data_IF_550544709627
#
_entry.id   IF_550544709627
#
_cell.length_a   1.000
_cell.length_b   1.000
_cell.length_c   1.000
_cell.angle_alpha   90.00
_cell.angle_beta   90.00
_cell.angle_gamma   90.00
#
_symmetry.space_group_name_H-M   'P 1'
#
loop_
_entity.id
_entity.type
_entity.pdbx_description
1 polymer ?
#
# COMPACT_ATOMS: atom_id res chain seq x y z
N UNK A 1 14.74 -27.53 -5.60
CA UNK A 1 16.16 -27.49 -4.96
C UNK A 1 16.32 -25.87 -4.85
N UNK A 2 16.51 -24.98 -6.07
CA UNK A 2 17.45 -23.61 -6.47
C UNK A 2 16.53 -22.23 -5.55
N UNK A 3 15.36 -22.34 -5.45
CA UNK A 3 14.87 -21.58 -4.36
C UNK A 3 14.56 -21.37 -3.16
N UNK A 4 14.92 -22.54 -2.49
CA UNK A 4 15.36 -23.30 -1.09
C UNK A 4 16.60 -22.28 -0.61
N UNK A 5 17.61 -22.40 -1.75
CA UNK A 5 18.64 -22.60 -1.20
C UNK A 5 19.24 -20.71 -1.22
N UNK A 6 18.62 -19.75 -2.38
CA UNK A 6 18.59 -18.61 -2.15
C UNK A 6 17.51 -17.50 -1.23
N UNK A 7 16.54 -18.79 -1.03
CA UNK A 7 16.08 -18.12 0.44
C UNK A 7 17.13 -18.18 1.57
N UNK A 8 17.78 -19.26 1.88
CA UNK A 8 18.54 -19.15 2.91
C UNK A 8 19.49 -18.43 2.87
N UNK A 9 20.22 -18.29 2.16
CA UNK A 9 21.10 -17.39 1.87
C UNK A 9 20.89 -16.14 2.25
N UNK A 10 19.55 -15.23 1.77
CA UNK A 10 19.37 -14.53 1.66
C UNK A 10 18.81 -14.15 3.36
N UNK A 11 18.35 -14.82 4.04
CA UNK A 11 17.73 -14.92 5.35
C UNK A 11 19.31 -15.12 6.24
N UNK A 12 20.03 -15.72 5.97
CA UNK A 12 21.63 -15.73 6.46
C UNK A 12 21.90 -14.30 6.39
N UNK A 13 21.91 -13.81 5.51
CA UNK A 13 22.69 -12.38 5.23
C UNK A 13 22.08 -11.54 6.24
N UNK A 14 20.58 -12.05 5.81
CA UNK A 14 19.77 -10.67 6.59
C UNK A 14 19.81 -11.02 8.24
N UNK A 15 20.13 -11.55 9.00
CA UNK A 15 20.38 -12.51 10.23
C UNK A 15 21.37 -11.87 10.60
N UNK A 16 22.82 -12.47 9.87
CA UNK A 16 23.62 -11.54 10.47
C UNK A 16 23.75 -9.81 10.44
N UNK A 17 23.35 -9.28 9.26
CA UNK A 17 23.20 -8.11 9.47
C UNK A 17 22.69 -6.91 10.80
N UNK A 18 21.30 -7.59 10.84
CA UNK A 18 20.51 -7.97 12.47
C UNK A 18 21.47 -7.87 13.44
N UNK A 19 21.82 -9.16 13.40
CA UNK A 19 22.82 -9.81 14.56
C UNK A 19 23.77 -8.64 15.00
N UNK A 20 24.61 -8.32 14.26
CA UNK A 20 25.47 -7.48 14.26
C UNK A 20 24.93 -5.73 14.73
N UNK A 21 24.00 -5.09 13.65
CA UNK A 21 22.98 -4.26 14.55
C UNK A 21 23.04 -4.36 15.92
N UNK A 22 22.33 -5.57 16.42
CA UNK A 22 21.46 -5.80 17.57
C UNK A 22 22.75 -5.84 18.60
N UNK A 23 23.92 -6.28 18.79
CA UNK A 23 25.23 -6.69 19.45
C UNK A 23 25.36 -5.25 20.00
N UNK A 24 25.53 -4.30 18.80
CA UNK A 24 26.27 -2.92 19.00
C UNK A 24 24.84 -2.30 19.95
N UNK A 25 23.63 -2.34 19.64
CA UNK A 25 22.44 -1.59 20.68
C UNK A 25 22.40 -2.19 21.92
N UNK A 26 22.94 -3.83 21.67
CA UNK A 26 22.94 -4.42 23.24
C UNK A 26 23.89 -3.77 24.32
N UNK A 27 24.73 -3.76 23.59
CA UNK A 27 26.10 -3.42 24.44
C UNK A 27 26.07 -1.93 25.28
N UNK A 28 25.43 -1.07 24.66
CA UNK A 28 25.13 0.40 24.38
C UNK A 28 24.53 0.52 25.96
N UNK A 29 23.66 0.25 26.45
CA UNK A 29 22.95 0.33 27.16
C UNK A 29 24.26 -0.41 28.54
N UNK A 30 24.57 -1.30 28.81
CA UNK A 30 25.30 -2.07 30.00
C UNK A 30 26.38 -1.28 30.46
N UNK A 31 27.15 -0.40 28.55
CA UNK A 31 28.40 0.42 28.69
C UNK A 31 28.12 1.95 29.35
N UNK A 32 26.86 2.19 28.79
CA UNK A 32 26.65 3.49 29.40
C UNK A 32 25.96 3.79 30.98
N UNK A 33 25.35 2.73 31.48
CA UNK A 33 25.05 2.51 32.56
C UNK A 33 26.36 2.53 33.61
N UNK A 34 27.58 1.60 33.44
CA UNK A 34 28.63 1.47 33.41
C UNK A 34 29.27 2.83 33.78
N UNK A 35 29.50 3.66 32.45
CA UNK A 35 30.14 5.18 33.11
C UNK A 35 29.19 6.04 33.95
N UNK A 36 27.97 5.63 33.79
CA UNK A 36 27.24 6.83 34.66
C UNK A 36 27.44 6.29 35.93
N UNK A 37 27.53 5.12 36.36
CA UNK A 37 27.46 4.48 37.67
C UNK A 37 28.83 4.63 38.49
N UNK A 38 30.03 4.77 37.44
CA UNK A 38 31.71 5.27 37.63
C UNK A 38 31.45 6.48 38.17
N UNK A 39 30.60 7.45 37.26
CA UNK A 39 30.98 8.91 37.31
C UNK A 39 30.35 9.25 38.48
N UNK A 40 28.89 8.33 38.98
CA UNK A 40 28.46 8.85 40.56
C UNK A 40 29.24 8.46 41.30
N UNK A 41 29.78 7.57 41.69
CA UNK A 41 31.08 6.76 42.57
C UNK A 41 31.99 7.79 42.39
N UNK A 42 32.66 8.58 41.57
CA UNK A 42 33.56 9.13 41.53
C UNK A 42 33.53 10.60 42.32
N UNK A 43 31.96 11.31 41.77
CA UNK A 43 31.58 12.42 42.18
C UNK A 43 30.99 12.31 43.66
N UNK A 44 30.58 11.28 44.42
CA UNK A 44 30.58 10.99 45.52
C UNK A 44 31.20 10.60 46.44
N UNK A 45 32.88 10.31 45.86
CA UNK A 45 34.35 10.15 46.31
C UNK A 45 34.52 11.38 46.66
N UNK A 46 35.06 12.12 46.01
CA UNK A 46 36.00 13.35 45.57
C UNK A 46 34.40 14.45 46.27
N UNK A 47 33.49 14.53 46.10
CA UNK A 47 32.39 15.36 47.02
C UNK A 47 32.49 15.41 48.21
N UNK A 48 32.04 14.24 48.63
CA UNK A 48 31.82 13.73 49.98
C UNK A 48 33.29 14.17 50.76
N UNK A 49 34.85 14.18 50.08
CA UNK A 49 35.74 14.00 50.76
C UNK A 49 36.06 15.47 51.05
N UNK A 50 35.14 16.95 50.21
CA UNK A 50 35.54 18.37 49.98
C UNK A 50 34.13 18.37 51.00
N UNK A 51 33.41 17.20 51.24
CA UNK A 51 32.44 17.99 52.24
C UNK A 51 33.24 17.40 54.04
N UNK A 52 33.40 16.51 53.95
CA UNK A 52 34.19 16.05 55.30
C UNK A 52 35.43 17.00 55.63
N UNK A 53 36.34 17.53 54.63
CA UNK A 53 37.41 18.22 55.33
C UNK A 53 37.20 20.12 55.19
N UNK A 54 35.98 20.25 54.37
CA UNK A 54 35.57 21.67 54.41
C UNK A 54 36.64 22.67 53.29
N UNK A 55 36.62 22.12 52.45
CA UNK A 55 38.11 22.46 52.01
C UNK A 55 37.26 23.73 51.08
N UNK A 56 36.02 23.40 50.23
CA UNK A 56 35.35 24.24 49.55
C UNK A 56 34.03 24.91 49.99
N UNK A 57 33.65 24.33 51.20
CA UNK A 57 32.35 24.76 51.29
C UNK A 57 30.93 24.10 50.77
N UNK A 58 31.34 23.10 50.29
CA UNK A 58 29.98 22.61 49.87
C UNK A 58 29.31 21.90 50.38
N UNK A 59 27.89 22.04 50.12
CA UNK A 59 26.24 21.22 50.96
C UNK A 59 26.23 20.17 50.80
N UNK A 60 25.99 18.98 51.50
CA UNK A 60 25.40 17.77 51.05
C UNK A 60 24.14 17.85 49.97
N UNK A 61 23.46 18.82 50.07
CA UNK A 61 22.40 18.70 49.02
C UNK A 61 23.28 19.25 47.69
N UNK A 62 24.10 20.00 47.43
CA UNK A 62 24.51 20.63 46.24
C UNK A 62 25.18 19.40 45.95
N UNK A 63 25.76 18.07 46.23
CA UNK A 63 26.28 17.13 45.96
C UNK A 63 25.47 15.95 45.23
N UNK A 64 23.95 15.86 46.29
CA UNK A 64 23.12 14.92 45.62
C UNK A 64 22.83 15.48 44.46
N UNK A 65 22.07 16.90 43.94
CA UNK A 65 22.27 17.32 43.21
C UNK A 65 23.32 17.50 41.90
N UNK A 66 24.21 17.52 42.37
CA UNK A 66 25.06 17.31 41.18
C UNK A 66 24.73 15.58 40.33
N UNK A 67 25.42 14.76 41.37
CA UNK A 67 25.03 13.26 41.12
C UNK A 67 23.43 13.53 40.28
N UNK A 68 22.64 14.15 40.84
CA UNK A 68 20.86 13.78 40.00
C UNK A 68 20.88 14.72 38.66
N UNK A 69 22.23 15.84 38.72
CA UNK A 69 22.35 16.44 36.85
C UNK A 69 23.13 15.84 35.78
N UNK A 70 24.18 14.71 36.69
CA UNK A 70 24.83 13.77 36.10
C UNK A 70 23.71 13.18 35.34
N UNK A 71 23.07 12.28 36.29
CA UNK A 71 22.29 11.22 35.81
C UNK A 71 21.52 11.76 34.32
N UNK A 72 20.51 13.36 34.73
CA UNK A 72 19.77 13.63 33.64
C UNK A 72 20.37 13.79 32.23
N UNK A 73 22.16 14.23 32.31
CA UNK A 73 22.80 15.02 31.04
C UNK A 73 22.76 13.14 30.32
N UNK A 74 23.46 12.52 31.19
CA UNK A 74 23.19 10.98 30.49
C UNK A 74 21.96 10.71 29.81
N UNK A 75 21.24 10.36 30.85
CA UNK A 75 19.81 10.27 30.09
C UNK A 75 19.29 10.61 28.60
N UNK A 76 19.13 11.93 28.70
CA UNK A 76 19.13 12.79 27.77
C UNK A 76 20.06 12.64 26.49
N UNK A 77 21.52 12.09 26.51
CA UNK A 77 21.89 12.16 25.47
C UNK A 77 21.41 10.88 24.91
N UNK A 78 20.98 9.57 25.97
CA UNK A 78 20.32 8.18 25.01
C UNK A 78 19.00 8.69 24.46
N UNK A 79 18.63 9.64 25.09
CA UNK A 79 16.92 10.25 24.26
C UNK A 79 17.36 10.44 23.06
N UNK A 80 18.38 11.59 23.17
CA UNK A 80 18.64 12.33 21.55
C UNK A 80 19.41 10.94 20.52
N UNK A 81 20.10 10.18 20.98
CA UNK A 81 20.68 8.97 20.10
C UNK A 81 19.30 7.85 19.90
N UNK A 82 18.69 7.70 20.41
CA UNK A 82 16.94 6.95 20.18
C UNK A 82 15.64 7.90 19.04
N UNK A 83 15.74 9.27 19.32
CA UNK A 83 15.58 10.42 18.66
C UNK A 83 15.94 9.79 17.17
N UNK A 84 17.06 10.51 16.68
CA UNK A 84 17.75 10.16 15.59
C UNK A 84 18.06 8.88 14.95
N UNK A 85 17.95 7.70 15.52
CA UNK A 85 17.81 6.44 14.72
C UNK A 85 15.64 6.56 14.38
N UNK A 86 15.09 6.61 15.65
CA UNK A 86 13.65 7.10 15.05
C UNK A 86 13.77 7.76 13.79
N UNK A 87 14.28 8.97 13.96
CA UNK A 87 14.00 9.54 12.80
C UNK A 87 14.35 9.08 11.35
N UNK A 88 15.60 8.05 11.64
CA UNK A 88 15.80 7.53 10.05
C UNK A 88 15.36 6.60 9.47
N UNK A 89 14.79 6.27 10.39
CA UNK A 89 13.07 5.04 9.79
C UNK A 89 11.78 5.30 9.61
N UNK A 90 11.74 6.67 10.26
CA UNK A 90 10.62 7.85 9.62
C UNK A 90 10.89 8.02 8.21
N UNK A 91 11.98 8.46 7.89
CA UNK A 91 12.36 9.00 6.76
C UNK A 91 12.06 7.26 5.05
N UNK A 92 12.78 6.78 6.01
CA UNK A 92 12.30 5.24 5.06
C UNK A 92 10.82 5.10 4.57
N UNK A 93 9.98 5.60 5.91
CA UNK A 93 8.66 4.95 4.97
C UNK A 93 7.99 6.47 4.64
N UNK A 94 8.49 7.65 5.25
CA UNK A 94 8.09 8.80 4.46
C UNK A 94 8.34 8.55 3.11
N UNK A 95 9.38 8.07 2.59
CA UNK A 95 9.45 7.93 0.99
C UNK A 95 8.44 7.17 0.49
N UNK A 96 8.31 5.86 1.15
CA UNK A 96 7.51 5.12 0.54
C UNK A 96 6.16 5.77 0.37
N UNK A 97 5.39 6.31 1.70
CA UNK A 97 4.39 7.50 1.36
C UNK A 97 4.26 8.70 0.16
N UNK A 98 5.10 8.96 0.26
CA UNK A 98 5.76 10.08 -0.76
C UNK A 98 5.42 9.38 -2.25
N UNK A 99 6.32 8.52 -2.52
CA UNK A 99 6.26 7.44 -4.12
C UNK A 99 4.57 7.26 -4.16
N UNK A 100 3.90 6.97 -3.05
CA UNK A 100 2.45 6.85 -3.47
C UNK A 100 1.42 7.81 -3.48
N UNK A 101 2.37 8.92 -2.67
CA UNK A 101 1.14 10.51 -3.03
C UNK A 101 1.39 11.00 -4.26
N UNK A 102 2.54 10.83 -4.94
CA UNK A 102 2.94 12.14 -5.64
C UNK A 102 2.70 11.27 -6.87
N UNK A 103 2.72 9.99 -7.15
CA UNK A 103 2.24 9.30 -8.50
C UNK A 103 1.16 10.19 -9.09
N UNK A 104 1.49 10.16 -10.33
CA UNK A 104 0.43 10.66 -11.18
C UNK A 104 -0.39 9.90 -11.61
N UNK A 105 -2.10 10.50 -12.08
CA UNK A 105 -3.51 9.69 -11.84
C UNK A 105 -3.09 9.86 -13.89
N UNK A 106 -2.95 8.64 -14.28
CA UNK A 106 -2.52 8.77 -15.55
C UNK A 106 -4.35 8.44 -16.52
N UNK A 107 -5.17 8.59 -16.29
CA UNK A 107 -6.58 7.92 -16.21
C UNK A 107 -7.55 9.38 -15.70
N UNK A 108 -7.75 10.24 -16.29
CA UNK A 108 -8.32 11.89 -16.09
C UNK A 108 -9.77 11.09 -16.60
N UNK A 109 -10.74 11.94 -16.26
CA UNK A 109 -12.49 12.25 -16.95
C UNK A 109 -11.82 12.96 -18.79
N UNK A 110 -12.81 12.52 -19.42
CA UNK A 110 -12.77 12.93 -20.46
C UNK A 110 -13.93 14.04 -20.27
N UNK A 111 -13.83 14.60 -21.52
CA UNK A 111 -14.65 16.59 -21.60
C UNK A 111 -15.66 15.97 -21.89
N UNK A 112 -16.74 14.87 -21.79
CA UNK A 112 -18.00 14.89 -22.22
C UNK A 112 -18.87 13.94 -21.08
N UNK A 113 -20.01 14.54 -20.30
CA UNK A 113 -21.12 13.61 -20.16
C UNK A 113 -21.94 13.00 -20.69
N UNK A 114 -21.58 12.49 -21.66
CA UNK A 114 -22.60 11.09 -22.37
C UNK A 114 -22.15 10.31 -21.51
N UNK A 115 -23.56 9.42 -21.58
CA UNK A 115 -23.82 7.90 -20.89
C UNK A 115 -23.63 7.33 -22.24
N UNK A 116 -23.43 5.55 -21.62
CA UNK A 116 -23.64 4.30 -22.12
C UNK A 116 -24.93 4.47 -22.74
N UNK A 117 -25.50 3.98 -23.80
CA UNK A 117 -26.91 3.65 -24.30
C UNK A 117 -27.49 2.55 -24.20
N UNK A 118 -26.35 1.90 -25.82
CA UNK A 118 -26.56 0.39 -27.10
C UNK A 118 -25.65 -0.03 -26.16
N UNK A 119 -24.50 0.16 -26.06
CA UNK A 119 -23.31 -0.98 -25.44
C UNK A 119 -23.06 -1.19 -26.88
N UNK A 120 -22.84 -0.60 -27.77
CA UNK A 120 -22.12 -1.21 -29.26
C UNK A 120 -20.35 -0.83 -28.86
N UNK A 121 -19.59 -1.67 -29.21
CA UNK A 121 -18.08 -1.70 -28.95
C UNK A 121 -17.41 -1.97 -30.25
N UNK A 122 -16.32 -0.84 -30.19
CA UNK A 122 -15.47 -1.17 -31.54
C UNK A 122 -13.73 -0.79 -30.90
N UNK A 123 -13.00 -1.48 -31.56
CA UNK A 123 -11.65 -1.32 -31.38
C UNK A 123 -11.26 -1.34 -33.03
N UNK A 124 -10.30 -0.55 -32.86
CA UNK A 124 -9.51 0.33 -33.85
C UNK A 124 -7.83 0.39 -34.05
N UNK A 125 -7.28 -1.07 -34.30
CA UNK A 125 -6.22 -0.83 -34.44
C UNK A 125 -5.41 -1.17 -33.18
N UNK A 126 -5.93 -1.72 -32.52
CA UNK A 126 -6.01 -1.01 -30.71
C UNK A 126 -4.12 -2.20 -30.71
N UNK A 127 -3.08 -1.42 -29.95
CA UNK A 127 -2.34 -1.86 -29.53
C UNK A 127 -2.07 -1.38 -27.71
N UNK A 128 -1.97 -2.57 -27.38
CA UNK A 128 -1.56 -2.18 -25.92
C UNK A 128 -0.29 -3.10 -24.93
N UNK A 129 0.63 -2.29 -24.00
CA UNK A 129 1.28 -2.50 -23.51
C UNK A 129 1.09 -1.91 -21.95
N UNK A 130 1.28 -2.69 -20.79
CA UNK A 130 1.36 -2.98 -19.47
C UNK A 130 2.59 -1.53 -19.17
N UNK A 131 3.75 -1.29 -19.56
CA UNK A 131 5.11 -1.05 -19.36
C UNK A 131 5.11 0.13 -20.54
N UNK A 132 4.14 0.57 -21.55
CA UNK A 132 4.24 1.74 -22.21
C UNK A 132 5.24 1.55 -23.27
N UNK A 133 5.86 -0.01 -22.93
CA UNK A 133 6.97 0.08 -23.89
C UNK A 133 6.65 -0.99 -25.41
N UNK A 134 6.54 -0.15 -26.76
CA UNK A 134 6.08 -0.83 -27.74
C UNK A 134 6.97 -1.98 -28.21
N UNK A 135 7.74 -2.68 -27.79
CA UNK A 135 8.15 -4.03 -27.72
C UNK A 135 7.73 -5.31 -26.91
N UNK A 136 7.05 -4.35 -25.96
CA UNK A 136 6.52 -5.96 -24.86
C UNK A 136 4.60 -5.58 -25.11
N UNK A 137 4.51 -5.47 -26.57
CA UNK A 137 2.82 -5.50 -26.38
C UNK A 137 2.05 -6.99 -26.14
N UNK A 138 1.08 -7.15 -24.81
CA UNK A 138 -0.05 -7.88 -24.72
C UNK A 138 -1.09 -7.46 -25.44
N UNK A 139 -1.65 -6.83 -26.60
CA UNK A 139 -2.20 -6.40 -27.20
C UNK A 139 -1.71 -6.16 -28.77
N UNK A 140 -2.04 -6.45 -29.75
CA UNK A 140 -1.28 -5.99 -31.26
C UNK A 140 -2.08 -5.87 -32.14
N UNK A 141 -2.80 -4.89 -32.68
CA UNK A 141 -3.24 -4.61 -33.84
C UNK A 141 -4.93 -5.21 -33.69
N UNK A 142 -5.44 -5.02 -32.58
CA UNK A 142 -6.35 -5.37 -32.40
C UNK A 142 -7.98 -4.65 -32.82
N UNK A 143 -8.85 -5.27 -34.57
CA UNK A 143 -9.85 -4.42 -34.88
C UNK A 143 -10.78 -5.49 -34.42
N UNK A 144 -11.85 -5.11 -34.07
CA UNK A 144 -12.77 -5.79 -33.65
C UNK A 144 -14.06 -5.17 -33.17
N UNK A 145 -15.39 -5.32 -34.03
CA UNK A 145 -16.87 -4.76 -33.99
C UNK A 145 -17.48 -5.62 -33.40
N UNK A 146 -18.56 -5.02 -32.21
CA UNK A 146 -19.51 -6.02 -31.63
C UNK A 146 -20.86 -4.59 -31.34
N UNK A 147 -21.85 -5.68 -31.84
CA UNK A 147 -22.98 -4.73 -32.20
C UNK A 147 -23.56 -4.87 -30.62
N UNK A 148 -24.66 -4.36 -30.44
CA UNK A 148 -25.16 -3.89 -29.36
C UNK A 148 -26.14 -5.45 -28.88
N UNK A 149 -26.22 -6.14 -27.83
CA UNK A 149 -26.96 -7.19 -27.50
C UNK A 149 -26.51 -8.80 -27.92
N UNK A 150 -25.08 -8.30 -28.65
CA UNK A 150 -24.26 -9.35 -28.97
C UNK A 150 -23.25 -10.26 -27.90
N UNK A 151 -23.68 -11.35 -27.94
CA UNK A 151 -23.02 -11.66 -26.85
C UNK A 151 -21.56 -12.77 -27.62
N UNK A 152 -20.28 -12.35 -27.76
CA UNK A 152 -18.93 -12.72 -27.97
C UNK A 152 -18.41 -13.87 -26.99
N UNK A 153 -17.67 -14.84 -27.44
CA UNK A 153 -16.60 -15.48 -26.69
C UNK A 153 -15.59 -15.48 -27.12
N UNK A 154 -14.57 -15.05 -26.31
CA UNK A 154 -12.88 -14.58 -26.45
C UNK A 154 -12.17 -16.06 -25.67
N UNK A 155 -11.32 -16.69 -26.86
CA UNK A 155 -10.86 -17.93 -26.67
C UNK A 155 -9.14 -17.88 -26.93
N UNK A 156 -8.59 -18.41 -26.17
CA UNK A 156 -7.44 -18.24 -26.31
C UNK A 156 -6.70 -19.00 -25.03
N UNK A 157 -4.90 -18.86 -25.14
CA UNK A 157 -3.98 -19.29 -24.29
C UNK A 157 -4.26 -18.66 -22.84
N UNK A 158 -3.55 -19.15 -21.84
CA UNK A 158 -2.88 -18.20 -20.23
C UNK A 158 -1.84 -16.89 -20.88
N UNK A 159 -1.95 -16.23 -20.43
CA UNK A 159 -1.27 -14.77 -21.25
C UNK A 159 -1.17 -14.39 -22.59
N UNK A 160 -2.56 -14.59 -23.44
CA UNK A 160 -2.45 -14.15 -24.52
C UNK A 160 -3.68 -13.12 -24.69
N UNK A 161 -4.04 -11.90 -23.30
CA UNK A 161 -4.09 -10.69 -23.63
C UNK A 161 -5.94 -10.33 -23.48
N UNK A 162 -6.23 -11.97 -23.31
CA UNK A 162 -8.01 -11.82 -22.90
C UNK A 162 -8.43 -11.07 -22.25
N UNK A 163 -8.31 -10.75 -20.84
CA UNK A 163 -8.48 -10.08 -19.81
C UNK A 163 -8.19 -8.89 -20.03
N UNK A 164 -7.12 -8.33 -20.51
CA UNK A 164 -6.78 -7.09 -21.03
C UNK A 164 -6.88 -6.41 -21.71
N UNK A 165 -8.12 -7.31 -23.09
CA UNK A 165 -8.57 -6.43 -24.15
C UNK A 165 -10.14 -6.35 -23.11
N UNK A 166 -10.63 -7.23 -22.48
CA UNK A 166 -12.14 -6.64 -21.82
C UNK A 166 -11.85 -5.67 -20.80
N UNK A 167 -10.73 -5.54 -20.14
CA UNK A 167 -9.79 -4.27 -19.29
C UNK A 167 -9.94 -2.86 -19.55
N UNK A 168 -9.80 -2.82 -21.37
CA UNK A 168 -9.91 -1.56 -22.22
C UNK A 168 -11.17 -0.77 -22.22
N UNK A 169 -12.14 -1.58 -22.39
CA UNK A 169 -13.54 -1.53 -22.60
C UNK A 169 -13.65 -0.42 -21.12
N UNK A 170 -13.91 -0.58 -19.88
CA UNK A 170 -14.16 0.15 -18.79
C UNK A 170 -13.13 1.48 -18.32
N UNK A 171 -12.15 0.98 -19.52
CA UNK A 171 -11.13 1.91 -19.25
C UNK A 171 -10.00 1.98 -18.27
N UNK A 172 -9.90 0.64 -17.67
CA UNK A 172 -8.93 0.66 -16.45
C UNK A 172 -7.51 0.66 -17.20
N UNK A 173 -7.02 0.44 -18.50
CA UNK A 173 -6.07 0.76 -18.85
C UNK A 173 -6.60 1.60 -20.50
N UNK A 174 -5.70 2.76 -20.50
CA UNK A 174 -5.28 3.75 -22.22
C UNK A 174 -4.54 2.52 -22.95
N UNK A 175 -5.01 2.63 -24.04
CA UNK A 175 -4.13 1.57 -25.53
C UNK A 175 -2.94 2.32 -25.54
N UNK A 176 -1.80 2.05 -25.79
CA UNK A 176 -0.69 2.85 -26.62
C UNK A 176 -0.70 3.41 -27.82
N UNK A 177 -1.45 2.14 -28.68
CA UNK A 177 -2.04 3.68 -30.05
C UNK A 177 -3.49 2.81 -30.28
N UNK A 178 -4.15 3.21 -31.21
CA UNK A 178 -5.51 2.94 -31.47
C UNK A 178 -6.68 3.68 -31.24
N UNK A 179 -7.57 3.08 -31.25
CA UNK A 179 -9.30 3.36 -30.80
C UNK A 179 -9.25 2.42 -30.06
N UNK A 180 -10.46 2.75 -28.74
CA UNK A 180 -11.42 1.81 -28.45
C UNK A 180 -12.89 3.04 -27.80
N UNK A 181 -13.65 2.25 -28.39
CA UNK A 181 -15.19 2.98 -28.53
C UNK A 181 -15.89 2.28 -28.15
N UNK A 182 -17.26 3.10 -27.40
CA UNK A 182 -18.11 2.71 -26.79
C UNK A 182 -19.64 3.33 -27.22
N UNK A 183 -20.29 2.79 -27.85
CA UNK A 183 -21.41 3.55 -28.72
C UNK A 183 -21.09 4.62 -29.58
N UNK A 184 -19.74 3.91 -30.41
CA UNK A 184 -18.98 5.04 -31.26
C UNK A 184 -18.24 6.39 -30.94
N UNK A 185 -18.15 6.05 -29.63
CA UNK A 185 -17.25 7.54 -28.90
C UNK A 185 -16.04 7.12 -28.13
N UNK A 186 -15.19 7.29 -28.64
CA UNK A 186 -13.70 7.23 -27.78
C UNK A 186 -14.14 7.21 -26.40
N UNK A 187 -13.87 6.08 -25.72
CA UNK A 187 -13.93 6.05 -24.18
C UNK A 187 -12.96 6.86 -23.32
N UNK A 188 -11.79 7.88 -23.87
CA UNK A 188 -11.24 8.73 -23.19
C UNK A 188 -11.53 9.96 -23.47
N UNK A 189 -13.00 9.81 -24.21
CA UNK A 189 -13.93 11.33 -24.12
C UNK A 189 -15.17 11.59 -22.91
N UNK A 190 -15.52 10.12 -22.70
CA UNK A 190 -16.42 10.12 -21.21
C UNK A 190 -15.84 10.51 -20.02
N UNK A 191 -17.33 10.73 -19.27
CA UNK A 191 -16.30 10.86 -17.52
C UNK A 191 -16.30 9.40 -17.02
N UNK A 192 -15.43 9.02 -16.36
CA UNK A 192 -15.21 7.54 -15.77
C UNK A 192 -16.54 7.16 -15.06
N UNK A 193 -17.40 7.94 -14.56
CA UNK A 193 -18.44 7.71 -13.99
C UNK A 193 -19.16 7.26 -14.50
N UNK A 194 -19.67 7.93 -15.74
CA UNK A 194 -20.59 7.76 -16.88
C UNK A 194 -20.19 6.24 -18.00
N UNK A 195 -19.14 6.42 -17.92
CA UNK A 195 -18.33 5.15 -18.96
C UNK A 195 -18.91 3.77 -17.78
N UNK A 196 -18.25 4.07 -17.09
CA UNK A 196 -18.63 2.60 -15.76
C UNK A 196 -19.49 2.23 -15.30
N UNK A 197 -20.58 3.13 -15.04
CA UNK A 197 -21.49 2.76 -14.89
C UNK A 197 -22.36 1.97 -15.86
N UNK A 198 -22.26 2.13 -17.20
CA UNK A 198 -22.63 1.53 -18.77
C UNK A 198 -22.03 0.09 -18.51
N UNK A 199 -20.72 -0.08 -18.09
CA UNK A 199 -20.04 -1.52 -18.06
C UNK A 199 -19.78 -2.11 -16.47
N UNK A 200 -20.50 -2.85 -16.76
CA UNK A 200 -20.04 -4.27 -15.23
C UNK A 200 -19.28 -5.14 -16.19
N UNK A 201 -18.29 -5.20 -15.23
CA UNK A 201 -17.60 -6.02 -15.14
C UNK A 201 -17.22 -7.32 -14.18
N UNK A 202 -17.77 -8.60 -14.57
CA UNK A 202 -17.36 -9.35 -13.17
C UNK A 202 -15.89 -9.93 -13.49
N UNK A 203 -14.87 -10.09 -12.16
CA UNK A 203 -13.51 -10.22 -12.18
C UNK A 203 -13.28 -12.12 -11.77
N UNK A 204 -11.80 -12.37 -12.90
CA UNK A 204 -11.97 -13.92 -12.12
C UNK A 204 -11.75 -14.29 -10.96
N UNK A 205 -11.16 -13.25 -9.77
CA UNK A 205 -10.94 -13.74 -8.79
C UNK A 205 -12.01 -12.33 -7.71
N UNK A 206 -13.10 -12.44 -7.55
CA UNK A 206 -14.08 -11.77 -6.78
C UNK A 206 -13.26 -11.61 -5.54
N UNK A 207 -13.40 -10.52 -4.97
CA UNK A 207 -13.20 -10.09 -3.43
C UNK A 207 -14.48 -10.03 -2.75
N UNK A 208 -14.89 -10.15 -1.68
CA UNK A 208 -15.88 -9.80 -0.44
C UNK A 208 -15.12 -8.54 0.75
N UNK A 209 -15.81 -7.32 0.65
CA UNK A 209 -14.73 -6.86 1.73
C UNK A 209 -15.73 -7.35 3.04
N UNK A 210 -15.37 -7.14 4.50
CA UNK A 210 -15.56 -7.58 5.41
C UNK A 210 -16.50 -6.70 5.82
N UNK A 211 -17.78 -7.61 6.36
CA UNK A 211 -19.39 -6.70 6.31
C UNK A 211 -20.55 -7.85 6.38
N UNK A 212 -21.51 -7.32 6.13
CA UNK A 212 -22.54 -7.99 5.65
C UNK A 212 -22.86 -8.36 4.23
N UNK A 213 -23.16 -8.95 3.68
CA UNK A 213 -23.89 -9.67 2.02
C UNK A 213 -24.30 -8.34 1.73
N UNK A 214 -25.72 -8.18 2.32
CA UNK A 214 -26.02 -6.96 2.01
C UNK A 214 -25.30 -5.41 2.15
N UNK A 215 -24.17 -5.02 3.14
CA UNK A 215 -22.80 -4.03 2.62
C UNK A 215 -22.07 -4.19 1.65
N UNK A 216 -22.04 -5.55 1.13
CA UNK A 216 -21.14 -5.77 -0.18
C UNK A 216 -22.08 -5.74 -1.52
N UNK A 217 -23.33 -5.87 -1.59
CA UNK A 217 -24.09 -5.60 -2.80
C UNK A 217 -24.38 -4.22 -2.75
N UNK A 218 -24.27 -2.92 -1.61
CA UNK A 218 -24.49 -1.87 -1.67
C UNK A 218 -23.52 -0.75 -2.07
N UNK A 219 -22.75 -1.61 -2.44
CA UNK A 219 -21.05 -0.88 -3.03
C UNK A 219 -21.59 -0.14 -4.01
N UNK A 220 -22.19 -0.85 -5.08
CA UNK A 220 -23.02 -0.22 -6.44
C UNK A 220 -24.23 0.51 -6.19
N UNK A 221 -24.72 0.40 -5.27
CA UNK A 221 -26.30 1.63 -5.10
C UNK A 221 -26.36 1.66 -4.04
N UNK A 222 -25.66 2.22 -2.60
CA UNK A 222 -25.55 2.64 -1.42
C UNK A 222 -26.82 2.95 -1.05
N UNK A 223 -27.91 2.82 -1.76
CA UNK A 223 -29.42 3.21 -1.07
C UNK A 223 -30.72 2.03 -1.78
N UNK A 224 -29.67 1.13 -2.20
CA UNK A 224 -30.42 -0.29 -2.67
C UNK A 224 -31.38 -0.88 -1.89
N UNK A 225 -32.48 -1.26 -1.99
CA UNK A 225 -33.56 -1.30 -1.10
C UNK A 225 -32.98 -3.10 -1.07
N UNK A 226 -33.81 -3.58 0.35
CA UNK A 226 -33.58 -5.45 0.09
C UNK A 226 -34.37 -5.76 -0.67
N UNK A 227 -35.70 -5.33 -1.81
CA UNK A 227 -36.02 -6.42 -2.60
C UNK A 227 -35.35 -5.92 -4.23
N UNK A 228 -34.41 -4.94 -4.32
CA UNK A 228 -33.61 -4.80 -5.46
C UNK A 228 -32.57 -5.46 -5.21
N UNK A 229 -32.04 -5.81 -4.11
CA UNK A 229 -30.87 -6.82 -3.84
C UNK A 229 -31.14 -7.86 -3.97
N UNK A 230 -32.24 -8.34 -3.69
CA UNK A 230 -32.80 -9.70 -3.27
C UNK A 230 -32.95 -10.11 -5.09
N UNK A 231 -33.99 -8.53 -6.21
CA UNK A 231 -33.69 -9.51 -7.49
C UNK A 231 -32.21 -9.66 -8.15
N UNK A 232 -31.67 -8.79 -7.64
CA UNK A 232 -29.71 -9.01 -8.65
C UNK A 232 -29.49 -10.02 -7.97
N UNK A 233 -29.74 -10.96 -7.11
CA UNK A 233 -29.10 -11.72 -6.32
C UNK A 233 -29.62 -13.46 -7.27
N UNK A 234 -31.09 -13.05 -7.21
CA UNK A 234 -31.84 -14.19 -8.10
C UNK A 234 -31.09 -13.77 -9.39
N UNK A 235 -31.47 -12.50 -10.27
CA UNK A 235 -30.47 -12.58 -11.88
C UNK A 235 -29.36 -13.62 -11.70
N UNK A 236 -28.64 -13.44 -10.72
CA UNK A 236 -26.88 -13.93 -10.64
C UNK A 236 -26.85 -15.35 -9.82
N UNK A 237 -28.24 -16.04 -9.61
CA UNK A 237 -28.15 -17.00 -9.19
C UNK A 237 -27.57 -17.21 -7.88
N UNK A 238 -27.37 -16.13 -6.97
CA UNK A 238 -26.64 -16.29 -5.84
C UNK A 238 -27.83 -16.18 -4.68
N UNK A 239 -28.73 -15.70 -4.77
CA UNK A 239 -29.90 -16.47 -4.41
C UNK A 239 -29.85 -18.06 -3.21
N UNK A 240 -29.12 -18.65 -3.75
CA UNK A 240 -29.27 -20.13 -3.85
C UNK A 240 -28.48 -20.54 -3.34
N UNK A 241 -27.12 -19.65 -2.31
CA UNK A 241 -26.57 -19.93 -2.24
C UNK A 241 -26.70 -19.05 -0.77
N UNK A 242 -27.27 -17.55 -0.69
CA UNK A 242 -27.04 -16.82 0.44
C UNK A 242 -28.59 -17.13 1.09
N UNK A 243 -29.21 -18.02 0.75
CA UNK A 243 -30.68 -18.56 1.70
C UNK A 243 -30.40 -19.31 3.02
N UNK A 244 -28.88 -20.29 2.30
CA UNK A 244 -28.57 -21.23 2.91
C UNK A 244 -27.60 -20.79 4.55
N UNK A 245 -27.21 -19.29 4.04
CA UNK A 245 -26.67 -18.76 5.56
C UNK A 245 -27.78 -18.28 6.66
N UNK A 246 -27.35 -18.79 7.71
CA UNK A 246 -28.68 -17.88 8.95
C UNK A 246 -28.63 -16.98 9.36
N UNK A 247 -28.05 -15.93 8.60
CA UNK A 247 -28.57 -14.33 8.99
C UNK A 247 -27.67 -13.77 7.57
#
# INVERSE_FOLDING_TARGET
GCGSTRFDTTTDDLRQAQLGAWRLFTLSGPITMGIMWTCSVLILFFGGREIIFQTTGLLTGELVSLVNYAGMAVNSLSMISWLVMSLSRAQASLVRINEVLDEEIDITDGPSDAVVESGSIDFEDVCFSYTRDPDKLALRHVTLHIDSGETIGVIGGTGEGKSTLVSLIPRFYDALSGTVKVDGRDVREYTLENLRSGVSMVLQNGSLFSGTIADNLRWAEPNATREQMQAACAIARADEYIDRFPD
#
